data_IF_059619186264
#
_entry.id   IF_059619186264
#
_cell.length_a   1.000
_cell.length_b   1.000
_cell.length_c   1.000
_cell.angle_alpha   90.00
_cell.angle_beta   90.00
_cell.angle_gamma   90.00
#
_symmetry.space_group_name_H-M   'P 1'
#
loop_
_entity.id
_entity.type
_entity.pdbx_description
1 polymer ?
#
# COMPACT_ATOMS: atom_id res chain seq x y z
N UNK A 1 -6.44 30.88 62.51
CA UNK A 1 -6.75 32.52 61.11
C UNK A 1 -5.36 32.86 60.68
N UNK A 2 -5.32 32.63 59.51
CA UNK A 2 -5.67 31.94 58.14
C UNK A 2 -4.14 31.82 57.59
N UNK A 3 -4.40 30.15 57.46
CA UNK A 3 -3.80 29.89 56.15
C UNK A 3 -3.98 29.25 55.23
N UNK A 4 -2.98 30.43 53.92
CA UNK A 4 -3.87 30.63 52.65
C UNK A 4 -3.59 29.25 51.89
N UNK A 5 -4.92 28.59 51.11
CA UNK A 5 -4.22 27.77 50.35
C UNK A 5 -4.15 28.31 48.89
N UNK A 6 -3.12 27.79 48.31
CA UNK A 6 -3.17 28.30 46.44
C UNK A 6 -3.56 27.42 46.22
N UNK A 7 -4.43 27.51 45.27
CA UNK A 7 -4.66 26.18 44.31
C UNK A 7 -4.82 26.91 43.16
N UNK A 8 -3.92 26.37 41.99
CA UNK A 8 -3.38 26.62 40.89
C UNK A 8 -4.50 26.19 39.98
N UNK A 9 -5.27 27.04 38.95
CA UNK A 9 -6.12 26.47 38.07
C UNK A 9 -5.41 26.02 37.19
N UNK A 10 -5.19 24.46 37.30
CA UNK A 10 -4.50 24.09 35.97
C UNK A 10 -6.30 23.92 34.67
N UNK A 11 -5.92 25.13 34.27
CA UNK A 11 -6.71 24.58 33.04
C UNK A 11 -5.82 23.78 32.00
N UNK A 12 -6.42 22.48 32.31
CA UNK A 12 -6.01 21.48 30.74
C UNK A 12 -6.08 22.22 29.80
N UNK A 13 -5.24 22.81 29.05
CA UNK A 13 -5.75 23.16 27.43
C UNK A 13 -5.60 21.71 26.63
N UNK A 14 -6.94 21.86 26.58
CA UNK A 14 -7.36 21.10 25.18
C UNK A 14 -6.39 21.65 24.29
N UNK A 15 -4.98 21.09 24.23
CA UNK A 15 -4.34 21.27 22.79
C UNK A 15 -5.28 21.24 21.08
N UNK A 16 -6.41 22.27 21.00
CA UNK A 16 -7.05 22.05 19.94
C UNK A 16 -5.59 21.58 18.80
N UNK A 17 -5.41 20.27 18.43
CA UNK A 17 -4.20 19.32 17.41
C UNK A 17 -4.94 20.22 16.31
N UNK A 18 -4.59 21.53 15.64
CA UNK A 18 -5.34 21.51 14.47
C UNK A 18 -4.17 20.70 13.04
N UNK A 19 -5.05 19.39 13.01
CA UNK A 19 -4.41 18.74 12.02
C UNK A 19 -4.22 19.47 10.85
N UNK A 20 -2.64 19.49 10.38
CA UNK A 20 -1.98 19.48 9.63
C UNK A 20 -2.64 18.99 8.17
N UNK A 21 -3.13 19.66 7.51
CA UNK A 21 -3.39 18.63 6.17
C UNK A 21 -2.26 18.19 4.56
N UNK A 22 -1.01 17.99 5.83
CA UNK A 22 0.24 17.76 5.32
C UNK A 22 0.58 16.47 6.10
N UNK A 23 0.21 15.79 7.13
CA UNK A 23 0.76 14.84 7.58
C UNK A 23 1.11 13.27 7.07
N UNK A 24 2.24 13.17 6.54
CA UNK A 24 2.83 12.20 5.58
C UNK A 24 2.32 10.83 6.68
N UNK A 25 1.87 9.98 6.21
CA UNK A 25 1.53 8.68 7.00
C UNK A 25 2.22 7.82 7.13
N UNK A 26 2.73 7.85 8.73
CA UNK A 26 4.42 7.32 9.17
C UNK A 26 3.97 5.58 8.83
N UNK A 27 5.44 5.04 8.68
CA UNK A 27 5.31 3.87 9.12
C UNK A 27 4.45 2.65 10.59
N UNK A 28 5.02 3.28 10.81
CA UNK A 28 4.60 3.22 12.81
C UNK A 28 2.78 3.27 12.57
N UNK A 29 1.93 4.49 12.06
CA UNK A 29 0.55 5.09 11.64
C UNK A 29 0.34 3.79 11.02
N UNK A 30 0.72 3.32 9.59
CA UNK A 30 0.46 2.48 8.51
C UNK A 30 0.51 0.87 9.60
N UNK A 31 1.24 0.80 10.09
CA UNK A 31 1.35 -0.02 10.79
C UNK A 31 0.15 -0.76 12.28
N UNK A 32 -0.10 0.21 13.01
CA UNK A 32 -1.10 0.34 13.77
C UNK A 32 -2.13 0.35 13.45
N UNK A 33 -2.75 0.49 11.92
CA UNK A 33 -4.04 0.19 10.76
C UNK A 33 -3.82 -1.15 10.80
N UNK A 34 -2.73 -1.68 10.02
CA UNK A 34 -2.55 -3.32 9.77
C UNK A 34 -2.49 -4.08 10.97
N UNK A 35 -2.58 -3.71 12.21
CA UNK A 35 -2.70 -4.65 13.56
C UNK A 35 -4.39 -3.92 14.11
N UNK A 36 -4.97 -2.94 13.94
CA UNK A 36 -6.32 -2.99 13.92
C UNK A 36 -6.72 -3.83 13.06
N UNK A 37 -6.77 -3.80 11.84
CA UNK A 37 -7.40 -4.93 10.80
C UNK A 37 -6.87 -6.34 11.63
N UNK A 38 -5.68 -6.93 11.55
CA UNK A 38 -5.21 -8.19 12.03
C UNK A 38 -6.48 -8.73 13.04
N UNK A 39 -6.11 -7.67 14.35
CA UNK A 39 -7.19 -7.92 15.35
C UNK A 39 -8.46 -8.32 15.67
N UNK A 40 -9.03 -7.53 14.17
CA UNK A 40 -10.20 -7.38 14.20
C UNK A 40 -10.94 -8.91 13.21
N UNK A 41 -10.06 -9.06 12.51
CA UNK A 41 -10.31 -10.58 11.69
C UNK A 41 -9.96 -11.63 12.88
N UNK A 42 -8.79 -11.43 13.65
CA UNK A 42 -9.37 -12.41 14.93
C UNK A 42 -10.15 -12.06 15.71
N UNK A 43 -10.75 -11.32 15.92
CA UNK A 43 -11.89 -11.38 16.87
C UNK A 43 -13.37 -11.62 16.06
N UNK A 44 -13.40 -11.94 14.99
CA UNK A 44 -14.41 -12.63 14.28
C UNK A 44 -14.25 -13.99 13.95
N UNK A 45 -13.12 -14.02 14.82
CA UNK A 45 -12.59 -15.91 14.88
C UNK A 45 -11.78 -16.74 13.86
N UNK A 46 -11.31 -15.77 12.60
CA UNK A 46 -10.37 -16.21 11.44
C UNK A 46 -8.72 -15.92 12.48
N UNK A 47 -8.07 -16.99 11.51
CA UNK A 47 -6.94 -17.23 11.90
C UNK A 47 -6.37 -16.15 11.20
N UNK A 48 -4.91 -14.93 11.45
CA UNK A 48 -4.77 -14.19 11.05
C UNK A 48 -2.91 -14.15 11.64
N UNK A 49 -1.78 -14.42 10.22
CA UNK A 49 -0.76 -14.31 10.62
C UNK A 49 0.47 -13.22 11.23
N UNK A 50 1.14 -12.95 11.23
CA UNK A 50 2.25 -12.00 11.74
C UNK A 50 2.14 -11.29 10.31
N UNK A 51 2.38 -9.76 10.87
CA UNK A 51 2.53 -8.67 10.04
C UNK A 51 3.74 -8.69 9.44
N UNK A 52 3.61 -8.66 8.20
CA UNK A 52 4.99 -8.27 7.39
C UNK A 52 5.51 -7.67 6.09
N UNK A 53 6.51 -7.43 5.41
CA UNK A 53 5.95 -6.22 4.27
C UNK A 53 5.41 -6.99 2.89
N UNK A 54 4.60 -6.80 2.21
CA UNK A 54 4.17 -7.95 0.79
C UNK A 54 5.73 -7.48 0.35
N UNK A 55 5.08 -8.27 -1.33
CA UNK A 55 5.79 -8.09 -2.54
C UNK A 55 6.63 -7.27 -2.80
N UNK A 56 5.53 -6.06 -2.78
CA UNK A 56 5.54 -5.07 -3.45
C UNK A 56 6.62 -4.21 -2.79
N UNK A 57 7.01 -4.93 -1.73
CA UNK A 57 8.54 -3.80 -0.92
C UNK A 57 7.81 -2.88 0.20
N UNK A 58 6.68 -2.34 0.34
CA UNK A 58 6.17 -1.66 0.74
C UNK A 58 4.49 -1.34 1.74
N UNK A 59 3.87 -2.15 1.04
CA UNK A 59 2.77 -2.38 1.88
C UNK A 59 2.72 -3.14 2.89
N UNK A 60 2.30 -3.12 4.01
CA UNK A 60 2.34 -4.27 4.89
C UNK A 60 0.86 -4.88 5.67
N UNK A 61 1.36 -6.75 5.17
CA UNK A 61 -0.05 -7.44 5.22
C UNK A 61 0.07 -8.14 6.24
N UNK A 62 -0.84 -9.45 6.08
CA UNK A 62 -0.62 -10.20 7.06
C UNK A 62 -1.54 -11.43 6.31
N UNK A 63 -0.98 -13.29 6.58
CA UNK A 63 -1.74 -14.01 5.79
C UNK A 63 -2.85 -14.47 6.82
N UNK A 64 -4.04 -14.64 6.14
CA UNK A 64 -5.29 -15.31 6.33
C UNK A 64 -5.07 -16.58 6.83
N UNK A 65 -5.46 -17.50 7.58
CA UNK A 65 -5.39 -18.35 7.41
C UNK A 65 -6.44 -19.45 6.81
N UNK A 66 -6.50 -20.28 6.43
CA UNK A 66 -7.35 -21.35 5.71
C UNK A 66 -7.66 -22.59 6.72
N UNK A 67 -8.84 -21.95 7.61
CA UNK A 67 -9.29 -22.70 8.40
C UNK A 67 -10.34 -24.13 7.92
N UNK A 68 -9.85 -25.40 7.76
CA UNK A 68 -11.42 -26.32 7.91
C UNK A 68 -12.47 -25.57 7.75
N UNK A 69 -13.30 -24.88 8.21
CA UNK A 69 -14.30 -24.29 8.17
C UNK A 69 -14.69 -23.01 7.51
N UNK A 70 -13.44 -22.58 5.91
CA UNK A 70 -13.48 -22.00 5.05
C UNK A 70 -11.98 -21.99 4.61
N UNK A 71 -12.63 -23.28 3.82
CA UNK A 71 -11.20 -24.19 2.74
C UNK A 71 -10.74 -23.51 1.79
N UNK A 72 -12.23 -22.47 1.65
CA UNK A 72 -11.88 -21.28 0.08
C UNK A 72 -11.43 -20.01 0.33
N UNK A 73 -11.50 -19.95 1.73
CA UNK A 73 -10.75 -18.62 1.99
C UNK A 73 -11.93 -17.10 2.16
N UNK A 74 -13.03 -17.51 1.37
CA UNK A 74 -14.23 -16.79 0.97
C UNK A 74 -14.64 -16.10 2.41
N UNK A 75 -14.75 -16.60 2.69
CA UNK A 75 -15.13 -15.91 4.55
C UNK A 75 -14.50 -14.83 5.43
N UNK A 76 -13.03 -15.51 5.33
CA UNK A 76 -11.88 -14.92 6.01
C UNK A 76 -11.57 -13.55 5.40
N UNK A 77 -11.51 -13.70 3.60
CA UNK A 77 -11.33 -12.88 2.86
C UNK A 77 -12.73 -11.54 2.82
N UNK A 78 -13.86 -11.72 3.22
CA UNK A 78 -14.56 -11.03 3.58
C UNK A 78 -15.01 -10.61 5.02
N UNK A 79 -14.01 -10.99 5.88
CA UNK A 79 -13.87 -10.80 7.06
C UNK A 79 -12.76 -9.32 6.56
N UNK A 80 -11.76 -9.90 6.25
CA UNK A 80 -10.79 -8.92 6.33
C UNK A 80 -10.94 -7.52 5.18
N UNK A 81 -12.22 -7.88 4.65
CA UNK A 81 -12.09 -6.99 3.86
C UNK A 81 -12.97 -5.74 4.60
N UNK A 82 -14.14 -6.34 5.54
CA UNK A 82 -15.17 -5.57 6.66
C UNK A 82 -14.54 -4.52 7.54
N UNK A 83 -13.35 -5.76 8.16
CA UNK A 83 -12.64 -5.54 9.09
C UNK A 83 -11.50 -3.93 8.49
N UNK A 84 -10.93 -4.33 7.33
CA UNK A 84 -10.20 -3.15 6.65
C UNK A 84 -11.18 -1.79 5.95
N UNK A 85 -12.04 -2.01 5.71
CA UNK A 85 -13.57 -0.83 5.34
C UNK A 85 -13.73 0.29 7.16
N UNK A 86 -13.62 -0.60 8.13
CA UNK A 86 -14.12 -0.45 9.43
C UNK A 86 -12.80 0.12 10.12
N UNK A 87 -11.78 0.13 10.11
CA UNK A 87 -10.51 0.37 10.26
C UNK A 87 -9.45 1.97 9.41
N UNK A 88 -10.41 1.85 8.14
CA UNK A 88 -9.94 3.01 7.46
C UNK A 88 -8.50 2.25 6.19
N UNK A 89 -7.99 0.99 6.41
CA UNK A 89 -7.34 0.55 6.12
C UNK A 89 -6.94 0.82 4.40
N UNK A 90 -7.56 0.79 3.97
CA UNK A 90 -7.68 1.06 2.14
C UNK A 90 -7.10 2.36 1.76
N UNK A 91 -8.54 3.69 2.70
CA UNK A 91 -7.29 4.58 2.09
C UNK A 91 -6.17 5.09 2.69
N UNK A 92 -6.00 4.40 3.91
CA UNK A 92 -4.71 4.39 4.39
C UNK A 92 -3.64 3.84 3.01
N UNK A 93 -3.57 2.78 2.57
CA UNK A 93 -3.03 2.01 1.46
C UNK A 93 -2.79 3.17 0.82
N UNK A 94 -4.09 3.62 -0.02
CA UNK A 94 -3.79 4.31 -1.17
C UNK A 94 -3.25 5.46 -0.56
N UNK A 95 -3.28 6.38 0.34
CA UNK A 95 -2.34 7.85 0.88
C UNK A 95 -1.23 7.36 0.97
N UNK A 96 -0.51 6.20 1.72
CA UNK A 96 0.55 5.70 2.18
C UNK A 96 1.40 5.52 0.67
N UNK A 97 0.65 4.83 -0.07
CA UNK A 97 1.15 4.30 -1.48
C UNK A 97 1.44 5.89 -2.55
N UNK A 98 0.63 6.69 -2.37
CA UNK A 98 0.95 7.73 -3.19
C UNK A 98 1.85 9.06 -2.40
N UNK A 99 2.53 8.32 -1.34
CA UNK A 99 3.49 9.25 -1.13
C UNK A 99 5.03 9.18 -1.24
N UNK A 100 4.77 8.05 -1.95
CA UNK A 100 6.37 7.08 -3.05
C UNK A 100 6.68 7.83 -3.90
N UNK A 101 5.47 8.53 -4.30
CA UNK A 101 5.48 9.38 -5.95
C UNK A 101 6.51 9.76 -6.57
N UNK A 102 7.65 9.34 -7.32
CA UNK A 102 8.52 9.62 -7.80
C UNK A 102 8.17 11.16 -9.08
N UNK A 103 8.36 12.00 -8.87
CA UNK A 103 8.22 13.30 -9.87
C UNK A 103 9.80 14.00 -10.53
N UNK A 104 9.51 14.33 -12.02
CA UNK A 104 10.44 15.12 -12.01
C UNK A 104 12.05 14.20 -12.89
N UNK A 105 13.31 14.53 -12.61
CA UNK A 105 14.42 14.12 -13.06
C UNK A 105 14.33 12.15 -12.11
N UNK A 106 13.81 12.07 -11.07
CA UNK A 106 14.30 10.75 -10.15
C UNK A 106 12.52 9.79 -11.11
N UNK A 107 11.49 10.54 -11.33
CA UNK A 107 10.71 9.41 -12.06
C UNK A 107 11.16 9.24 -13.23
N UNK A 108 11.93 10.13 -14.02
CA UNK A 108 12.51 10.02 -15.37
C UNK A 108 13.52 8.82 -15.56
N UNK A 109 14.67 8.89 -14.04
CA UNK A 109 15.89 7.83 -13.77
C UNK A 109 14.97 6.38 -13.81
N UNK A 110 14.16 6.29 -13.14
CA UNK A 110 13.45 5.23 -12.69
C UNK A 110 12.40 4.20 -14.02
N UNK A 111 12.08 5.42 -14.88
CA UNK A 111 11.26 4.78 -16.12
C UNK A 111 12.65 4.27 -17.25
N UNK A 112 13.54 4.86 -17.39
CA UNK A 112 14.88 4.17 -17.84
C UNK A 112 15.07 2.63 -17.16
N UNK A 113 15.25 3.19 -15.63
CA UNK A 113 15.49 1.63 -15.10
C UNK A 113 14.23 0.63 -15.35
N UNK A 114 12.62 1.18 -15.62
CA UNK A 114 11.80 0.16 -16.13
C UNK A 114 11.82 -0.34 -17.32
N UNK A 115 12.25 0.59 -18.20
CA UNK A 115 12.05 0.27 -19.66
C UNK A 115 13.25 -0.43 -19.64
N UNK A 116 14.30 -0.62 -19.31
CA UNK A 116 15.80 -1.88 -19.44
C UNK A 116 15.46 -2.92 -18.51
N UNK A 117 14.49 -2.88 -17.47
CA UNK A 117 14.49 -4.20 -16.87
C UNK A 117 13.37 -5.23 -18.21
N UNK A 118 12.46 -4.30 -18.86
CA UNK A 118 11.85 -4.88 -19.51
C UNK A 118 12.26 -5.66 -21.15
N UNK A 119 13.46 -4.75 -21.61
CA UNK A 119 13.86 -5.45 -22.81
C UNK A 119 14.96 -6.46 -22.14
N UNK A 120 15.21 -6.97 -21.13
CA UNK A 120 15.78 -8.18 -20.92
C UNK A 120 15.20 -9.44 -21.15
N UNK A 121 13.75 -8.68 -21.32
CA UNK A 121 12.86 -9.91 -21.31
C UNK A 121 11.79 -9.28 -22.92
N UNK A 122 12.80 -9.12 -23.68
CA UNK A 122 12.53 -8.52 -25.16
C UNK A 122 11.44 -7.49 -25.47
N UNK A 123 10.93 -7.22 -24.14
CA UNK A 123 9.88 -5.75 -24.68
C UNK A 123 10.70 -4.93 -25.40
N UNK A 124 10.48 -4.10 -26.38
CA UNK A 124 11.44 -2.88 -27.05
C UNK A 124 10.20 -1.94 -27.69
N UNK A 125 11.03 -0.77 -27.67
CA UNK A 125 10.03 0.47 -28.33
C UNK A 125 9.30 1.30 -27.27
N UNK A 126 9.06 0.69 -25.92
CA UNK A 126 8.42 1.36 -24.72
C UNK A 126 8.72 2.96 -24.66
N UNK A 127 8.45 3.92 -24.59
CA UNK A 127 8.65 5.15 -24.20
C UNK A 127 9.11 5.12 -22.61
N UNK A 128 10.15 5.94 -22.26
CA UNK A 128 10.25 6.71 -21.41
C UNK A 128 9.30 7.66 -20.28
N UNK A 129 9.06 8.54 -21.86
CA UNK A 129 7.75 9.72 -21.43
C UNK A 129 6.62 8.94 -21.68
N UNK A 130 6.24 7.85 -21.67
CA UNK A 130 4.99 7.34 -21.57
C UNK A 130 4.24 7.33 -19.39
N UNK A 131 2.92 7.85 -19.71
CA UNK A 131 2.54 7.72 -18.82
C UNK A 131 1.30 6.87 -18.54
N UNK A 132 0.59 6.08 -19.42
CA UNK A 132 -0.37 5.03 -19.33
C UNK A 132 0.62 3.81 -19.26
N UNK A 133 0.02 3.29 -17.73
CA UNK A 133 0.75 2.18 -17.37
C UNK A 133 0.32 0.73 -18.11
N UNK A 134 -1.14 0.63 -18.85
CA UNK A 134 -1.14 0.30 -19.75
C UNK A 134 -0.99 -0.36 -20.84
N UNK A 135 -0.05 0.48 -21.36
CA UNK A 135 0.67 0.60 -22.39
C UNK A 135 1.67 -0.52 -22.56
N UNK A 136 2.28 -0.72 -21.32
CA UNK A 136 3.68 -1.54 -20.71
C UNK A 136 3.03 -2.86 -20.29
N UNK A 137 1.74 -2.93 -19.70
CA UNK A 137 0.81 -4.38 -19.33
C UNK A 137 0.41 -5.04 -21.10
N UNK A 138 0.23 -4.52 -21.52
CA UNK A 138 -0.28 -4.32 -23.14
C UNK A 138 0.93 -5.41 -23.94
N UNK A 139 2.01 -4.38 -23.97
CA UNK A 139 3.43 -4.97 -24.52
C UNK A 139 3.85 -6.01 -23.60
N UNK A 140 3.75 -6.51 -22.49
CA UNK A 140 4.07 -7.77 -21.79
C UNK A 140 3.34 -8.74 -22.60
N UNK A 141 1.67 -8.44 -22.40
CA UNK A 141 0.91 -9.37 -22.71
C UNK A 141 0.97 -9.99 -24.18
N UNK A 142 1.22 -8.94 -25.24
CA UNK A 142 1.58 -9.45 -26.39
C UNK A 142 2.84 -10.16 -26.88
N UNK A 143 3.66 -9.58 -26.02
CA UNK A 143 5.04 -10.29 -26.34
C UNK A 143 5.27 -11.48 -25.77
N UNK A 144 5.28 -11.96 -24.50
CA UNK A 144 5.68 -13.08 -23.32
C UNK A 144 4.52 -13.76 -23.17
N UNK A 145 2.84 -13.12 -23.09
CA UNK A 145 1.55 -13.75 -22.31
C UNK A 145 1.61 -13.59 -20.95
N UNK A 146 0.79 -12.87 -20.17
CA UNK A 146 0.54 -12.71 -18.66
C UNK A 146 0.53 -13.51 -18.25
N UNK A 147 0.72 -15.45 -18.44
CA UNK A 147 0.53 -16.46 -17.32
C UNK A 147 1.81 -17.17 -17.73
N UNK A 148 2.54 -16.39 -18.24
CA UNK A 148 4.07 -17.43 -18.84
C UNK A 148 4.76 -16.78 -17.63
N UNK A 149 5.78 -17.69 -16.95
CA UNK A 149 7.02 -17.32 -16.04
C UNK A 149 7.74 -15.96 -16.70
N UNK A 150 7.91 -15.51 -17.70
CA UNK A 150 8.77 -14.42 -18.41
C UNK A 150 7.92 -13.47 -17.95
N UNK A 151 6.32 -13.85 -18.57
CA UNK A 151 5.19 -12.75 -18.36
C UNK A 151 5.45 -12.28 -16.91
N UNK A 152 5.57 -13.14 -15.86
CA UNK A 152 5.53 -13.01 -14.30
C UNK A 152 6.03 -12.04 -14.08
N UNK A 153 7.68 -12.21 -14.64
CA UNK A 153 8.77 -11.32 -13.86
C UNK A 153 8.93 -10.09 -14.88
N UNK A 154 8.07 -9.91 -16.47
CA UNK A 154 8.64 -8.47 -16.90
C UNK A 154 7.33 -7.72 -15.79
N UNK A 155 6.18 -8.62 -15.10
CA UNK A 155 4.95 -7.96 -14.53
C UNK A 155 5.88 -7.40 -13.06
N UNK A 156 6.86 -8.19 -12.48
CA UNK A 156 7.80 -7.89 -11.46
C UNK A 156 8.97 -6.73 -11.40
N UNK A 157 9.17 -6.51 -12.87
CA UNK A 157 9.67 -4.85 -13.17
C UNK A 157 8.99 -3.65 -13.23
N UNK A 158 7.53 -4.33 -13.32
CA UNK A 158 6.42 -3.02 -13.53
C UNK A 158 5.86 -2.88 -12.15
N UNK A 159 6.15 -3.79 -11.17
CA UNK A 159 5.76 -3.87 -9.67
C UNK A 159 6.65 -2.74 -9.13
N UNK A 160 7.75 -3.44 -9.07
CA UNK A 160 8.97 -2.50 -8.41
C UNK A 160 9.46 -0.66 -9.21
N UNK A 161 8.84 -0.65 -9.98
CA UNK A 161 8.81 0.80 -10.81
C UNK A 161 7.64 1.60 -10.45
N UNK A 162 6.48 1.51 -9.31
CA UNK A 162 4.80 2.01 -10.00
C UNK A 162 4.89 3.37 -9.57
N UNK A 163 5.77 3.71 -8.94
CA UNK A 163 6.22 5.17 -8.29
C UNK A 163 5.73 6.14 -9.71
N UNK A 164 6.84 5.48 -10.47
CA UNK A 164 6.70 6.34 -11.92
C UNK A 164 5.14 6.60 -12.61
N UNK A 165 4.35 6.11 -12.10
CA UNK A 165 2.74 6.81 -12.89
C UNK A 165 2.16 7.55 -12.13
N UNK A 166 1.58 8.28 -12.87
CA UNK A 166 0.39 9.20 -12.32
C UNK A 166 -0.63 8.95 -11.22
N UNK A 167 -1.02 9.88 -10.77
CA UNK A 167 -2.42 9.47 -9.83
C UNK A 167 -3.46 9.31 -10.84
N UNK A 168 -4.26 7.91 -10.46
CA UNK A 168 -5.57 7.74 -11.22
C UNK A 168 -5.41 6.61 -12.50
N UNK A 169 -4.12 6.36 -12.51
CA UNK A 169 -3.07 5.52 -13.48
C UNK A 169 -3.95 3.65 -13.25
N UNK A 170 -4.16 2.76 -14.07
CA UNK A 170 -4.49 1.68 -13.01
C UNK A 170 -3.91 0.48 -12.51
N UNK A 171 -2.20 1.16 -12.36
CA UNK A 171 -1.19 -0.03 -11.74
C UNK A 171 -0.85 0.96 -11.14
N UNK A 172 -1.19 2.52 -10.89
CA UNK A 172 -1.33 3.27 -9.44
C UNK A 172 -2.75 4.10 -8.84
N UNK A 173 -3.72 3.43 -8.67
CA UNK A 173 -4.93 3.62 -8.28
C UNK A 173 -4.85 4.48 -7.11
#
# INVERSE_FOLDING_TARGET
MPLAVILVLAVGGCSAQTASDDDEITEAEYRQTVEAVRSCVEGRGFEAGEISLNSDGRTLGFNLGSGAEDPGGEKSIAAYDECGAEHGLFDMELAYGQQGRLTGKARDEAMVELVSCLEHYDIQGLSTAETDSRVFVKAISDTLGADTEDGSRAFACMDSHRNVWPPGDANNP
#
